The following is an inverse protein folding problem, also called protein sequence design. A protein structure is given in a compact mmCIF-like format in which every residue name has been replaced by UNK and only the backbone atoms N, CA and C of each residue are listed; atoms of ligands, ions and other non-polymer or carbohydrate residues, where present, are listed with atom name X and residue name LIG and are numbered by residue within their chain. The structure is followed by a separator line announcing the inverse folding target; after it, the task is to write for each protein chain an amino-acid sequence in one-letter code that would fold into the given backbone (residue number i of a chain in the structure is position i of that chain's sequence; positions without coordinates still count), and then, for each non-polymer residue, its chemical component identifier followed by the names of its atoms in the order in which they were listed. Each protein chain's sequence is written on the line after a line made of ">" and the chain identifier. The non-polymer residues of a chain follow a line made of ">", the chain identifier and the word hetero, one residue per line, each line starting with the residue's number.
data_IF_329297187813
#
_entry.id   IF_329297187813
#
_cell.length_a   1.000
_cell.length_b   1.000
_cell.length_c   1.000
_cell.angle_alpha   90.00
_cell.angle_beta   90.00
_cell.angle_gamma   90.00
#
_symmetry.space_group_name_H-M   'P 1'
#
loop_
_entity.id
_entity.type
_entity.pdbx_description
1 polymer ?
#
# COMPACT_ATOMS: atom_id res chain seq x y z
N UNK A 1 -4.26 57.43 -14.57
CA UNK A 1 -3.21 56.75 -14.52
C UNK A 1 -3.63 54.97 -15.15
N UNK A 2 -3.96 54.56 -16.13
CA UNK A 2 -4.17 53.14 -16.11
C UNK A 2 -3.21 52.26 -15.91
N UNK A 3 -3.38 51.54 -14.87
CA UNK A 3 -2.89 50.38 -14.29
C UNK A 3 -2.13 49.58 -15.78
N UNK A 4 -0.94 49.46 -15.94
CA UNK A 4 -0.43 48.77 -16.60
C UNK A 4 -0.60 47.13 -16.42
N UNK A 5 -1.81 46.09 -16.72
CA UNK A 5 -1.77 44.94 -16.56
C UNK A 5 -1.21 44.13 -17.17
N UNK A 6 -0.02 44.40 -17.82
CA UNK A 6 1.09 42.81 -18.58
C UNK A 6 2.00 42.15 -17.07
N UNK A 7 1.59 42.64 -16.16
CA UNK A 7 2.12 42.06 -15.08
C UNK A 7 1.06 42.07 -13.84
N UNK A 8 0.70 41.15 -13.19
CA UNK A 8 -0.53 41.12 -11.75
C UNK A 8 0.56 40.23 -10.30
N UNK A 9 0.50 40.84 -9.55
CA UNK A 9 1.13 39.95 -8.42
C UNK A 9 0.45 39.02 -8.01
N UNK A 10 1.09 38.07 -7.48
CA UNK A 10 0.61 36.79 -7.10
C UNK A 10 1.31 36.10 -5.89
N UNK A 11 0.38 35.59 -4.91
CA UNK A 11 1.44 34.66 -3.78
C UNK A 11 1.29 33.21 -4.31
N UNK A 12 2.08 32.38 -3.67
CA UNK A 12 2.54 31.30 -3.93
C UNK A 12 2.52 29.88 -3.13
N UNK A 13 1.86 29.09 -2.67
CA UNK A 13 1.71 27.96 -1.30
C UNK A 13 1.07 27.00 -2.20
N UNK A 14 1.25 26.07 -1.12
CA UNK A 14 1.13 24.54 -1.62
C UNK A 14 -0.60 24.68 -1.32
N UNK A 15 -1.35 24.75 -2.14
CA UNK A 15 -2.84 25.03 -2.09
C UNK A 15 -3.52 23.61 -2.11
N UNK A 16 -2.61 22.45 -2.70
CA UNK A 16 -3.43 21.23 -2.96
C UNK A 16 -3.16 20.26 -1.83
N UNK A 17 -2.03 20.14 -1.34
CA UNK A 17 -1.68 18.78 -0.62
C UNK A 17 -0.76 19.55 0.80
N UNK A 18 -1.65 20.56 1.22
CA UNK A 18 -0.75 21.73 2.27
C UNK A 18 -0.73 20.91 3.72
N UNK A 19 -1.33 19.01 3.84
CA UNK A 19 -0.64 18.77 5.11
C UNK A 19 0.03 17.21 5.12
N UNK A 20 -0.22 17.00 3.45
CA UNK A 20 0.30 16.18 2.72
C UNK A 20 0.67 15.58 1.66
N UNK A 21 1.53 15.53 1.12
CA UNK A 21 2.31 15.61 -0.37
C UNK A 21 2.82 14.41 -0.31
N UNK A 22 1.93 13.30 -0.82
CA UNK A 22 2.39 11.77 -0.81
C UNK A 22 2.41 11.26 -2.34
N UNK A 23 3.05 10.30 -2.60
CA UNK A 23 3.61 10.02 -3.66
C UNK A 23 3.66 8.31 -4.09
N UNK A 24 3.27 7.94 -5.16
CA UNK A 24 2.77 6.48 -5.47
C UNK A 24 3.37 6.02 -6.53
N UNK A 25 4.27 4.98 -7.19
CA UNK A 25 4.82 4.48 -7.81
C UNK A 25 4.21 3.18 -7.95
N UNK A 26 3.12 2.52 -8.83
CA UNK A 26 2.16 1.87 -8.95
C UNK A 26 2.54 1.26 -10.24
N UNK A 27 2.27 -0.10 -9.90
CA UNK A 27 2.47 -1.20 -11.54
C UNK A 27 1.27 -0.82 -12.91
N UNK A 28 1.54 -1.00 -13.11
CA UNK A 28 0.88 -0.95 -15.20
C UNK A 28 0.13 -1.80 -14.82
N UNK A 29 -0.18 -2.58 -14.09
CA UNK A 29 -1.21 -3.99 -14.58
C UNK A 29 -1.99 -3.94 -13.07
N UNK A 30 -2.02 -2.88 -12.03
CA UNK A 30 -2.62 -2.44 -10.39
C UNK A 30 -3.82 -1.96 -11.24
N UNK A 31 -5.59 -2.13 -11.02
CA UNK A 31 -6.36 -1.66 -11.30
C UNK A 31 -7.37 -0.86 -10.12
N UNK A 32 -6.27 -1.47 -8.84
CA UNK A 32 -7.15 -1.55 -7.22
C UNK A 32 -6.31 -0.52 -6.35
N UNK A 33 -4.85 -0.42 -6.31
CA UNK A 33 -4.19 0.57 -5.37
C UNK A 33 -4.90 1.42 -5.42
N UNK A 34 -4.75 2.78 -6.79
CA UNK A 34 -5.49 3.96 -6.40
C UNK A 34 -6.66 4.10 -6.34
N UNK A 35 -7.47 3.36 -6.89
CA UNK A 35 -8.93 3.59 -6.41
C UNK A 35 -9.30 3.17 -4.84
N UNK A 36 -8.35 2.21 -4.04
CA UNK A 36 -8.61 2.43 -2.82
C UNK A 36 -7.89 3.55 -1.89
N UNK A 37 -6.78 3.51 -2.39
CA UNK A 37 -5.84 4.61 -2.03
C UNK A 37 -6.67 5.94 -1.72
N UNK A 38 -6.73 6.54 -3.25
CA UNK A 38 -8.32 7.50 -3.17
C UNK A 38 -9.38 7.64 -1.92
N UNK A 39 -9.50 6.51 -1.79
CA UNK A 39 -10.91 6.50 -0.97
C UNK A 39 -10.72 6.44 0.20
N UNK A 40 -9.56 6.02 0.54
CA UNK A 40 -8.61 6.28 1.97
C UNK A 40 -7.72 7.87 2.66
N UNK A 41 -7.37 8.11 1.54
CA UNK A 41 -6.76 9.58 1.79
C UNK A 41 -7.45 10.95 1.05
N UNK A 42 -8.18 10.87 0.26
CA UNK A 42 -8.80 12.07 -0.80
C UNK A 42 -9.62 12.43 0.37
N UNK A 43 -10.44 11.86 1.14
CA UNK A 43 -11.38 12.84 2.29
C UNK A 43 -11.07 13.22 3.10
N UNK A 44 -9.45 13.28 3.37
CA UNK A 44 -8.98 14.21 4.21
C UNK A 44 -8.44 15.04 3.79
N UNK A 45 -8.94 16.07 4.31
CA UNK A 45 -8.72 17.53 3.68
C UNK A 45 -7.54 18.21 3.31
N UNK A 46 -6.81 18.67 2.38
CA UNK A 46 -5.01 19.19 2.00
C UNK A 46 -3.84 17.88 2.19
N UNK A 47 -4.89 16.57 1.70
CA UNK A 47 -3.93 15.50 1.94
C UNK A 47 -3.87 15.04 -0.04
N UNK A 48 -3.15 14.94 -0.48
CA UNK A 48 -2.95 13.85 -2.05
C UNK A 48 -1.89 13.45 -2.45
N UNK A 49 -2.30 12.16 -3.27
CA UNK A 49 -1.76 11.75 -3.74
C UNK A 49 -1.43 11.34 -4.90
N UNK A 50 0.37 11.39 -5.66
CA UNK A 50 0.25 11.43 -6.98
C UNK A 50 0.86 10.32 -7.58
N UNK A 51 0.24 9.96 -8.40
CA UNK A 51 0.62 8.36 -9.27
C UNK A 51 1.89 9.14 -10.26
N UNK A 52 2.75 7.85 -10.32
CA UNK A 52 3.16 7.40 -11.75
C UNK A 52 3.29 5.80 -11.53
N UNK A 53 3.65 4.99 -12.73
CA UNK A 53 3.09 3.86 -13.11
C UNK A 53 4.80 3.22 -13.91
N UNK A 54 5.05 2.09 -13.37
CA UNK A 54 6.45 0.66 -14.00
C UNK A 54 5.80 -0.15 -14.67
N UNK A 55 6.10 0.01 -15.85
CA UNK A 55 5.45 -1.65 -16.69
C UNK A 55 6.20 -2.68 -16.01
N UNK A 56 4.91 -3.59 -16.08
CA UNK A 56 5.26 -4.62 -15.65
C UNK A 56 4.66 -5.85 -16.17
N UNK A 57 5.00 -7.04 -16.37
CA UNK A 57 4.42 -8.27 -17.28
C UNK A 57 3.27 -8.74 -16.47
N UNK A 58 1.67 -9.15 -17.09
CA UNK A 58 0.77 -9.40 -16.65
C UNK A 58 1.02 -10.92 -15.70
N UNK A 59 2.07 -11.68 -15.60
CA UNK A 59 2.35 -13.16 -15.21
C UNK A 59 3.62 -12.93 -14.04
N UNK A 60 2.80 -12.73 -13.10
CA UNK A 60 3.55 -12.57 -11.28
C UNK A 60 4.87 -13.91 -11.11
N UNK A 61 5.95 -13.71 -11.40
CA UNK A 61 7.07 -14.33 -11.40
C UNK A 61 8.23 -13.63 -10.27
N UNK A 62 9.08 -14.47 -9.43
CA UNK A 62 10.31 -13.71 -8.91
C UNK A 62 11.36 -12.79 -10.35
N UNK A 63 11.07 -13.66 -11.44
CA UNK A 63 12.08 -13.08 -12.96
C UNK A 63 10.88 -11.50 -13.04
N UNK A 64 10.16 -11.43 -13.10
CA UNK A 64 9.38 -10.31 -13.32
C UNK A 64 9.40 -9.25 -12.58
N UNK A 65 9.38 -9.85 -11.28
CA UNK A 65 9.57 -8.90 -9.95
C UNK A 65 11.03 -8.15 -10.16
N UNK A 66 12.30 -9.34 -10.09
CA UNK A 66 13.35 -8.40 -10.02
C UNK A 66 13.74 -7.46 -11.11
N UNK A 67 13.03 -7.83 -12.29
CA UNK A 67 13.57 -6.74 -13.46
C UNK A 67 13.09 -5.36 -13.23
N UNK A 68 12.37 -4.81 -12.38
CA UNK A 68 11.87 -3.88 -12.35
C UNK A 68 12.40 -3.25 -11.96
N UNK A 69 13.31 -2.86 -10.27
CA UNK A 69 14.60 -2.04 -9.55
C UNK A 69 14.94 -1.21 -11.18
N UNK A 70 15.30 -1.69 -12.55
CA UNK A 70 15.88 -0.70 -13.22
C UNK A 70 14.56 0.16 -13.48
N UNK A 71 13.08 0.10 -13.68
CA UNK A 71 12.64 0.93 -14.32
C UNK A 71 11.51 1.94 -12.99
N UNK A 72 11.86 1.31 -11.53
CA UNK A 72 11.59 2.46 -10.49
C UNK A 72 12.24 3.79 -10.72
N UNK A 73 13.96 3.44 -10.74
CA UNK A 73 14.30 5.38 -10.30
C UNK A 73 13.89 5.96 -11.49
N UNK A 74 13.45 5.42 -12.89
CA UNK A 74 12.99 6.61 -14.10
C UNK A 74 11.53 6.65 -13.64
N UNK A 75 10.40 5.40 -13.36
CA UNK A 75 9.50 6.21 -12.75
C UNK A 75 8.99 7.32 -11.90
N UNK A 76 9.88 6.97 -10.48
CA UNK A 76 10.12 7.93 -9.74
C UNK A 76 10.59 9.47 -9.98
N UNK A 77 10.95 9.45 -11.44
CA UNK A 77 11.87 10.97 -11.60
C UNK A 77 10.55 11.62 -12.21
N UNK A 78 9.55 10.93 -12.80
CA UNK A 78 8.10 11.40 -13.27
C UNK A 78 7.50 11.82 -12.36
N UNK A 79 7.40 11.77 -10.94
CA UNK A 79 6.75 12.43 -9.87
C UNK A 79 6.93 13.65 -9.64
N UNK A 80 6.35 14.62 -10.12
CA UNK A 80 6.52 16.17 -9.72
C UNK A 80 7.44 16.65 -9.78
N UNK A 81 9.03 16.99 -10.61
CA UNK A 81 10.36 17.36 -10.85
C UNK A 81 10.61 19.01 -10.05
N UNK A 82 11.01 18.23 -9.21
CA UNK A 82 11.46 19.60 -8.26
C UNK A 82 10.48 19.70 -7.39
N UNK A 83 9.79 19.10 -6.69
CA UNK A 83 8.83 18.86 -5.85
C UNK A 83 9.00 18.03 -4.93
N UNK A 84 8.97 18.49 -3.58
CA UNK A 84 9.39 17.79 -2.32
C UNK A 84 8.57 17.26 -1.89
N UNK A 85 7.94 15.78 -1.95
CA UNK A 85 7.13 14.50 -1.06
C UNK A 85 7.58 14.46 0.13
N UNK A 86 6.31 14.19 1.74
CA UNK A 86 6.42 13.77 2.66
C UNK A 86 6.99 12.25 2.55
N UNK A 87 5.72 11.61 1.88
CA UNK A 87 6.39 10.13 1.71
C UNK A 87 6.05 9.42 0.16
N UNK A 88 7.12 8.64 -0.36
CA UNK A 88 6.83 7.92 -1.68
C UNK A 88 6.57 6.31 -1.19
N UNK A 89 5.43 5.89 -1.58
CA UNK A 89 5.16 4.25 -1.46
C UNK A 89 5.52 3.68 -3.06
N UNK A 90 5.99 2.51 -2.68
CA UNK A 90 6.60 1.65 -4.22
C UNK A 90 4.93 0.57 -3.93
N UNK A 91 4.27 0.62 -4.81
CA UNK A 91 3.05 0.45 -5.09
C UNK A 91 2.81 -1.51 -5.31
N UNK A 92 3.38 -2.59 -3.95
CA UNK A 92 3.55 -3.39 -4.44
C UNK A 92 4.15 -4.97 -3.61
N UNK A 93 3.26 -5.08 -2.97
CA UNK A 93 3.80 -6.29 -2.06
C UNK A 93 4.56 -7.41 -1.83
N UNK A 94 4.40 -8.12 -2.87
CA UNK A 94 5.43 -9.22 -3.57
C UNK A 94 6.86 -8.87 -3.93
N UNK A 95 7.11 -7.58 -4.86
CA UNK A 95 8.16 -7.23 -5.30
C UNK A 95 8.65 -6.38 -4.36
N UNK A 96 8.11 -5.69 -2.86
CA UNK A 96 9.01 -5.54 -2.05
C UNK A 96 9.25 -6.52 -1.48
N UNK A 97 9.20 -7.71 -0.92
CA UNK A 97 9.83 -8.54 -0.67
C UNK A 97 10.88 -9.21 -1.06
N UNK A 98 10.67 -9.24 -2.64
CA UNK A 98 11.48 -10.09 -3.88
C UNK A 98 13.21 -8.93 -4.00
N UNK A 99 13.11 -7.92 -4.28
CA UNK A 99 13.41 -6.76 -4.52
C UNK A 99 14.53 -6.50 -3.18
N UNK A 100 13.79 -5.93 -1.97
CA UNK A 100 14.06 -5.87 -1.08
C UNK A 100 13.53 -3.96 -0.30
N UNK A 101 13.33 -3.88 0.33
CA UNK A 101 12.76 -2.46 0.89
C UNK A 101 13.83 -1.00 0.84
N UNK A 102 15.17 -1.74 1.00
CA UNK A 102 16.47 -0.77 1.03
C UNK A 102 16.49 -0.39 -0.53
N UNK A 103 16.67 -1.51 -0.81
CA UNK A 103 16.61 -1.21 -2.73
C UNK A 103 16.01 -0.76 -3.91
N UNK A 104 14.68 -0.50 -2.76
CA UNK A 104 13.61 -0.04 -3.25
C UNK A 104 13.74 1.68 -2.85
N UNK A 105 14.05 1.49 -1.59
CA UNK A 105 14.09 3.08 -1.12
C UNK A 105 15.17 4.15 -1.57
N UNK A 106 16.42 2.99 -1.85
CA UNK A 106 17.30 3.53 -3.10
C UNK A 106 17.54 4.06 -4.30
N UNK A 107 16.73 3.19 -4.66
CA UNK A 107 16.47 2.96 -6.38
C UNK A 107 15.72 4.76 -6.10
N UNK A 108 14.01 4.66 -5.31
CA UNK A 108 13.24 5.98 -5.48
C UNK A 108 14.14 7.44 -5.07
N UNK A 109 15.29 7.23 -3.82
CA UNK A 109 15.71 8.44 -3.59
C UNK A 109 16.61 9.43 -4.46
N UNK A 110 16.98 8.29 -4.95
CA UNK A 110 17.97 8.92 -6.38
C UNK A 110 17.27 10.05 -7.54
N UNK A 111 15.96 10.17 -7.17
CA UNK A 111 15.21 11.00 -8.07
C UNK A 111 14.59 11.87 -7.09
N UNK A 112 14.26 11.65 -5.54
CA UNK A 112 13.79 12.28 -4.41
C UNK A 112 14.79 12.18 -3.43
N UNK A 113 15.46 12.83 -3.21
CA UNK A 113 16.62 12.54 -1.63
C UNK A 113 15.70 13.13 -0.64
N UNK A 114 16.05 12.16 0.92
CA UNK A 114 15.69 12.70 1.59
C UNK A 114 13.95 12.24 1.94
N UNK A 115 13.22 11.47 1.01
CA UNK A 115 11.90 11.51 1.01
C UNK A 115 11.68 10.36 2.23
N UNK A 116 10.61 10.20 2.92
CA UNK A 116 10.22 9.03 3.50
C UNK A 116 9.46 7.49 2.43
N UNK A 117 9.87 6.73 2.52
CA UNK A 117 10.02 5.84 1.90
C UNK A 117 8.92 4.57 2.35
N UNK A 118 8.03 4.17 2.18
CA UNK A 118 7.42 3.04 2.61
C UNK A 118 6.90 2.13 1.15
N UNK A 119 6.25 0.64 1.55
CA UNK A 119 5.85 -0.49 0.74
C UNK A 119 4.50 -1.09 1.57
N UNK A 120 4.06 -1.91 0.75
CA UNK A 120 3.02 -2.61 1.60
C UNK A 120 3.40 -3.26 2.42
N UNK A 121 4.35 -4.10 2.56
CA UNK A 121 5.15 -4.74 3.25
C UNK A 121 5.59 -3.90 4.86
N UNK A 122 6.54 -3.26 4.62
CA UNK A 122 6.81 -2.13 5.25
C UNK A 122 5.72 -1.95 6.10
N UNK A 123 4.48 -0.94 5.46
CA UNK A 123 3.14 -0.74 6.27
C UNK A 123 2.75 -1.65 6.90
N UNK A 124 2.53 -3.01 6.58
CA UNK A 124 2.37 -4.11 7.31
C UNK A 124 3.07 -4.61 8.44
N UNK A 125 3.96 -4.51 8.35
CA UNK A 125 4.68 -4.65 9.59
C UNK A 125 4.58 -3.57 11.03
N UNK A 126 4.55 -2.20 10.51
CA UNK A 126 4.53 -1.32 11.26
C UNK A 126 3.13 -1.53 11.75
N UNK A 127 1.90 -1.76 10.85
CA UNK A 127 0.50 -2.06 11.39
C UNK A 127 0.60 -3.01 12.73
N UNK A 128 1.59 -4.00 12.35
CA UNK A 128 1.38 -5.29 13.28
C UNK A 128 2.49 -4.49 14.74
N UNK A 129 3.13 -3.89 14.62
CA UNK A 129 3.96 -3.40 16.20
C UNK A 129 2.74 -2.39 16.58
N UNK A 130 1.88 -1.76 15.71
CA UNK A 130 1.21 -0.83 16.42
C UNK A 130 -0.19 -1.52 17.20
N UNK A 131 -0.67 -2.41 16.42
CA UNK A 131 -1.34 -3.11 17.07
C UNK A 131 -0.70 -4.35 18.02
N UNK A 132 0.30 -4.46 18.09
CA UNK A 132 1.14 -5.42 19.02
C UNK A 132 0.49 -6.92 19.18
N UNK A 133 -0.02 -7.00 17.05
CA UNK A 133 0.12 -8.31 16.58
C UNK A 133 1.10 -9.24 16.47
N UNK A 134 1.57 -10.31 16.62
CA UNK A 134 2.44 -11.31 16.06
C UNK A 134 2.00 -12.40 15.71
N UNK A 135 0.69 -13.09 16.01
CA UNK A 135 0.27 -14.93 15.40
C UNK A 135 -1.20 -13.80 14.13
N UNK A 136 -0.64 -14.38 13.07
CA UNK A 136 -0.90 -13.59 11.85
C UNK A 136 -1.73 -15.00 10.94
N UNK A 137 -3.50 -14.68 10.50
CA UNK A 137 -4.00 -15.27 9.62
C UNK A 137 -3.54 -14.24 8.23
N UNK A 138 -2.88 -15.05 7.20
CA UNK A 138 -2.75 -14.71 5.68
C UNK A 138 -3.53 -14.88 4.46
N UNK A 139 -4.45 -14.35 3.73
CA UNK A 139 -4.72 -14.20 2.55
C UNK A 139 -4.32 -13.19 1.19
N UNK A 140 -3.44 -14.18 0.56
CA UNK A 140 -2.94 -13.39 -0.60
C UNK A 140 -3.82 -14.30 -2.21
N UNK A 141 -3.63 -13.49 -2.89
CA UNK A 141 -3.78 -14.10 -4.45
C UNK A 141 -3.00 -14.64 -5.25
N UNK A 142 -1.55 -15.09 -4.81
CA UNK A 142 -0.68 -15.64 -5.14
C UNK A 142 -0.26 -16.99 -5.32
N UNK A 143 0.45 -16.94 -6.42
CA UNK A 143 0.51 -18.83 -6.45
C UNK A 143 2.11 -18.99 -5.39
N UNK A 144 2.40 -20.29 -5.49
CA UNK A 144 3.30 -20.86 -4.03
C UNK A 144 4.50 -20.36 -4.03
N UNK A 145 5.06 -20.21 -5.60
CA UNK A 145 5.94 -19.68 -5.51
C UNK A 145 6.91 -18.10 -5.49
N UNK A 146 5.35 -17.63 -5.27
CA UNK A 146 5.61 -16.42 -4.55
C UNK A 146 5.35 -15.93 -2.96
N UNK A 147 4.20 -17.18 -2.85
CA UNK A 147 3.83 -17.01 -1.37
C UNK A 147 5.37 -17.57 -0.67
N UNK A 148 6.15 -18.70 -0.49
CA UNK A 148 7.36 -19.15 -0.50
C UNK A 148 8.36 -17.91 0.66
N UNK A 149 8.42 -16.89 -0.46
CA UNK A 149 9.43 -16.02 0.24
C UNK A 149 8.51 -15.03 0.68
N UNK A 150 7.70 -14.77 0.78
CA UNK A 150 6.36 -13.79 1.67
C UNK A 150 6.58 -14.46 3.22
N UNK A 151 6.21 -16.02 3.37
CA UNK A 151 6.20 -16.44 4.60
C UNK A 151 7.65 -16.26 5.25
N UNK A 152 8.24 -16.49 4.25
CA UNK A 152 9.58 -16.43 4.87
C UNK A 152 9.91 -15.48 5.48
N UNK A 153 9.86 -14.45 4.62
CA UNK A 153 9.47 -12.85 5.41
C UNK A 153 9.40 -12.28 6.22
N UNK A 154 7.81 -12.97 6.78
CA UNK A 154 7.31 -12.43 7.96
C UNK A 154 7.99 -13.65 8.81
N UNK A 155 8.47 -14.85 8.56
CA UNK A 155 9.13 -15.65 9.96
C UNK A 155 10.57 -14.96 10.11
N UNK A 156 11.38 -14.39 9.27
CA UNK A 156 12.25 -13.39 9.63
C UNK A 156 11.82 -12.47 10.62
N UNK A 157 10.93 -11.79 10.26
CA UNK A 157 10.26 -10.53 11.01
C UNK A 157 9.77 -11.16 12.40
N UNK A 158 10.19 -12.52 12.85
CA UNK A 158 9.11 -12.91 13.68
C UNK A 158 7.97 -12.95 14.29
N UNK A 159 6.99 -12.92 12.66
CA UNK A 159 5.73 -12.51 12.79
C UNK A 159 5.60 -14.21 12.41
N UNK A 160 4.32 -14.73 13.39
CA UNK A 160 4.05 -16.28 13.03
C UNK A 160 2.60 -15.94 12.16
N UNK A 161 2.71 -16.85 10.99
CA UNK A 161 1.46 -17.18 10.67
C UNK A 161 0.79 -18.82 10.72
N UNK A 162 0.04 -18.49 11.54
CA UNK A 162 -1.12 -19.35 12.09
C UNK A 162 -1.84 -20.23 10.95
N UNK A 163 -2.23 -19.26 9.80
CA UNK A 163 -3.27 -19.88 8.68
C UNK A 163 -2.81 -19.07 7.72
N UNK A 164 -2.39 -19.82 6.39
CA UNK A 164 -2.72 -19.29 5.19
C UNK A 164 -3.61 -19.73 4.19
N UNK A 165 -4.19 -18.97 3.03
CA UNK A 165 -4.97 -19.26 2.14
C UNK A 165 -4.51 -18.42 0.96
N UNK A 166 -5.17 -19.02 0.04
CA UNK A 166 -4.52 -18.02 -1.41
C UNK A 166 -5.30 -18.55 -2.65
N UNK A 167 -5.94 -17.64 -3.66
CA UNK A 167 -6.58 -17.63 -4.24
C UNK A 167 -5.83 -18.62 -5.68
N UNK A 168 -4.52 -18.29 -5.80
CA UNK A 168 -3.23 -19.35 -6.17
C UNK A 168 -3.31 -18.47 -7.81
N UNK A 169 -3.84 -17.04 -8.08
CA UNK A 169 -3.74 -16.46 -9.30
C UNK A 169 -2.66 -15.83 -10.07
N UNK A 170 -2.34 -16.15 -10.95
CA UNK A 170 -1.01 -15.88 -11.49
C UNK A 170 -1.30 -14.52 -12.16
N UNK A 171 -2.02 -14.48 -12.92
CA UNK A 171 -2.62 -13.12 -13.70
C UNK A 171 -2.63 -12.22 -13.12
N UNK A 172 -1.95 -10.62 -13.04
CA UNK A 172 -1.96 -9.66 -11.87
C UNK A 172 -3.34 -9.12 -12.63
N UNK A 173 -3.93 -9.45 -13.76
CA UNK A 173 -4.95 -8.09 -14.27
C UNK A 173 -6.55 -9.04 -13.73
N UNK A 174 -6.46 -10.20 -13.70
CA UNK A 174 -7.02 -11.23 -13.19
C UNK A 174 -7.38 -10.95 -11.09
N UNK A 175 -6.22 -10.85 -11.10
CA UNK A 175 -6.06 -10.63 -8.97
C UNK A 175 -7.02 -9.24 -9.02
N UNK A 176 -6.71 -8.67 -9.94
CA UNK A 176 -7.40 -7.05 -9.75
C UNK A 176 -9.16 -7.50 -10.12
N UNK A 177 -9.62 -8.36 -10.15
CA UNK A 177 -10.82 -8.33 -10.82
C UNK A 177 -11.70 -9.56 -9.81
N UNK A 178 -10.69 -10.37 -8.47
CA UNK A 178 -11.39 -10.68 -7.38
C UNK A 178 -12.43 -10.24 -6.84
N UNK A 179 -13.66 -10.48 -6.87
CA UNK A 179 -14.43 -9.50 -6.10
C UNK A 179 -14.36 -9.57 -4.69
N UNK A 180 -14.79 -8.36 -4.24
CA UNK A 180 -15.04 -7.81 -2.80
C UNK A 180 -15.73 -9.48 -2.10
N UNK A 181 -17.00 -9.92 -2.69
CA UNK A 181 -17.66 -10.87 -1.65
C UNK A 181 -16.99 -12.21 -1.77
N UNK A 182 -15.79 -12.46 -2.86
CA UNK A 182 -15.13 -13.91 -2.99
C UNK A 182 -14.26 -13.64 -1.46
N UNK A 183 -13.50 -12.27 -1.57
CA UNK A 183 -12.46 -11.85 -0.32
C UNK A 183 -12.64 -12.50 0.81
N UNK A 184 -13.97 -11.56 0.99
CA UNK A 184 -14.86 -11.37 2.38
C UNK A 184 -15.40 -12.76 2.60
N UNK A 185 -15.89 -14.14 1.86
CA UNK A 185 -16.31 -15.19 2.01
C UNK A 185 -14.77 -16.07 2.32
N UNK A 186 -13.68 -16.08 1.98
CA UNK A 186 -12.66 -16.71 1.97
C UNK A 186 -12.09 -16.36 3.46
N UNK A 187 -11.98 -14.97 3.31
CA UNK A 187 -11.55 -14.34 5.02
C UNK A 187 -12.78 -15.10 6.30
N UNK A 188 -13.92 -15.06 6.03
CA UNK A 188 -14.50 -15.64 6.87
C UNK A 188 -14.64 -17.14 7.07
N UNK A 189 -14.49 -18.17 5.88
CA UNK A 189 -14.66 -19.48 5.71
C UNK A 189 -13.12 -19.86 6.84
N UNK A 190 -11.62 -18.61 6.13
CA UNK A 190 -10.39 -19.82 6.50
C UNK A 190 -9.75 -19.26 8.02
N UNK A 191 -10.54 -18.17 8.62
CA UNK A 191 -9.93 -17.54 9.86
C UNK A 191 -11.21 -17.50 11.39
N UNK A 192 -12.82 -17.91 10.44
CA UNK A 192 -13.13 -17.90 12.15
C UNK A 192 -13.12 -18.74 12.69
N UNK A 193 -13.17 -18.32 14.36
CA UNK A 193 -13.25 -19.22 15.33
C UNK A 193 -11.19 -19.34 15.42
N UNK A 194 -10.20 -18.92 14.71
CA UNK A 194 -8.83 -19.28 15.24
C UNK A 194 -8.38 -17.98 16.25
N UNK A 195 -7.59 -18.51 16.77
CA UNK A 195 -6.85 -17.69 17.61
C UNK A 195 -5.95 -16.79 17.30
N UNK A 196 -6.02 -15.42 16.25
CA UNK A 196 -5.31 -14.67 15.73
C UNK A 196 -5.28 -13.31 16.31
N UNK A 197 -4.09 -12.40 16.21
CA UNK A 197 -4.10 -11.20 16.58
C UNK A 197 -4.36 -10.38 15.49
N UNK A 198 -4.40 -10.55 13.82
CA UNK A 198 -4.51 -10.06 12.94
C UNK A 198 -4.55 -11.00 11.76
N UNK A 199 -5.72 -10.71 10.47
CA UNK A 199 -5.59 -10.97 9.31
C UNK A 199 -5.28 -9.82 8.74
N UNK A 200 -4.27 -10.39 7.77
CA UNK A 200 -3.43 -9.58 6.62
C UNK A 200 -4.13 -9.89 5.08
N UNK A 201 -4.84 -9.01 4.65
CA UNK A 201 -4.93 -9.85 3.06
C UNK A 201 -3.94 -8.93 2.29
N UNK A 202 -2.86 -9.76 1.59
CA UNK A 202 -2.04 -9.40 1.34
C UNK A 202 -1.81 -9.66 -0.73
N UNK A 203 -2.21 -8.17 -0.78
CA UNK A 203 -1.86 -7.80 -2.27
C UNK A 203 -2.49 -6.52 -2.36
N UNK A 204 -1.72 -5.75 -3.43
CA UNK A 204 -2.23 -4.62 -3.83
C UNK A 204 -3.51 -4.29 -4.48
N UNK A 205 -3.50 -5.57 -5.38
CA UNK A 205 -4.37 -5.79 -6.67
C UNK A 205 -5.95 -6.45 -6.30
N UNK A 206 -5.42 -7.17 -4.65
CA UNK A 206 -6.91 -7.10 -3.87
C UNK A 206 -8.18 -6.53 -3.34
N UNK A 207 -9.45 -5.87 -3.48
CA UNK A 207 -9.85 -4.52 -3.38
C UNK A 207 -10.24 -5.00 -1.68
N UNK A 208 -9.83 -5.05 -0.69
CA UNK A 208 -10.05 -5.48 0.37
C UNK A 208 -10.43 -4.13 1.16
N UNK A 209 -10.03 -2.93 1.20
CA UNK A 209 -9.95 -2.01 1.98
C UNK A 209 -11.52 -1.63 2.94
N UNK A 210 -12.21 -1.75 2.03
CA UNK A 210 -14.02 -1.28 2.29
C UNK A 210 -14.45 -2.38 3.15
N UNK A 211 -13.78 -3.28 3.05
CA UNK A 211 -14.52 -4.66 3.97
C UNK A 211 -14.06 -4.83 5.38
N UNK A 212 -13.10 -3.73 5.69
CA UNK A 212 -11.84 -4.17 6.80
C UNK A 212 -12.62 -4.14 8.08
N UNK A 213 -13.80 -2.64 8.08
CA UNK A 213 -14.40 -2.49 9.65
C UNK A 213 -15.62 -3.77 9.99
N UNK A 214 -16.02 -4.01 8.57
CA UNK A 214 -17.23 -5.07 8.56
C UNK A 214 -16.35 -6.91 8.94
N UNK A 215 -15.33 -7.04 8.58
CA UNK A 215 -14.41 -8.01 8.69
C UNK A 215 -14.36 -7.94 10.51
N UNK A 216 -13.46 -6.83 10.51
CA UNK A 216 -13.44 -6.88 12.31
C UNK A 216 -14.54 -7.08 13.11
N UNK A 217 -15.62 -6.42 12.90
CA UNK A 217 -16.82 -6.98 13.41
C UNK A 217 -17.45 -7.94 13.63
N UNK A 218 -17.31 -8.98 12.56
CA UNK A 218 -17.87 -10.36 12.45
C UNK A 218 -16.76 -11.30 12.82
N UNK A 219 -15.26 -10.85 12.96
CA UNK A 219 -14.17 -11.70 13.25
C UNK A 219 -13.79 -11.87 14.73
N UNK A 220 -14.05 -10.24 15.43
CA UNK A 220 -13.80 -10.01 16.54
C UNK A 220 -12.04 -9.98 16.80
N UNK A 221 -11.43 -9.65 15.42
CA UNK A 221 -10.04 -9.92 15.25
C UNK A 221 -9.70 -8.31 14.80
N UNK A 222 -8.49 -7.84 14.79
CA UNK A 222 -7.78 -7.12 13.61
C UNK A 222 -7.42 -7.22 12.22
N UNK A 223 -7.99 -6.34 11.01
CA UNK A 223 -7.88 -6.71 9.53
C UNK A 223 -7.10 -5.51 9.40
N UNK A 224 -6.27 -6.08 8.41
CA UNK A 224 -6.05 -5.03 7.71
C UNK A 224 -5.50 -5.42 5.80
N UNK A 225 -5.26 -4.82 5.52
CA UNK A 225 -5.15 -5.40 3.94
C UNK A 225 -3.56 -4.40 3.18
N UNK A 226 -3.22 -5.04 2.15
CA UNK A 226 -1.85 -4.35 1.80
C UNK A 226 -2.03 -2.40 1.54
N UNK A 227 -3.13 -2.29 0.88
CA UNK A 227 -3.74 -0.66 0.32
C UNK A 227 -4.03 -0.23 1.98
N UNK A 228 -4.81 -0.82 2.52
CA UNK A 228 -5.26 -0.25 3.73
C UNK A 228 -4.09 0.19 4.74
N UNK A 229 -3.34 -0.67 4.92
CA UNK A 229 -1.99 -0.28 5.68
C UNK A 229 -1.03 0.73 4.95
N UNK A 230 -0.72 0.00 3.87
CA UNK A 230 -0.10 1.69 3.20
C UNK A 230 -0.83 3.19 3.48
N UNK A 231 -1.99 3.11 2.77
CA UNK A 231 -2.53 4.45 2.96
C UNK A 231 -2.45 4.83 4.93
N UNK A 232 -2.49 4.03 5.48
CA UNK A 232 -2.35 4.59 7.00
C UNK A 232 -0.94 5.19 7.10
N UNK A 233 -0.14 3.82 6.67
CA UNK A 233 1.27 4.40 7.04
C UNK A 233 2.07 5.78 6.58
N UNK A 234 1.31 5.43 5.05
CA UNK A 234 1.63 7.07 4.65
C UNK A 234 1.22 8.25 4.74
N UNK A 235 -0.09 8.02 5.79
CA UNK A 235 -0.52 9.51 6.21
C UNK A 235 0.36 10.07 7.54
N UNK A 236 0.87 8.45 8.53
CA UNK A 236 1.72 8.63 9.78
C UNK A 236 2.90 9.45 9.41
N UNK A 237 3.80 8.90 8.43
CA UNK A 237 4.81 9.24 7.96
C UNK A 237 4.88 10.49 7.41
N UNK A 238 3.48 11.06 6.94
CA UNK A 238 3.52 12.53 6.77
C UNK A 238 3.05 13.54 7.71
N UNK A 239 3.05 12.33 8.92
CA UNK A 239 2.20 13.52 9.99
C UNK A 239 0.96 13.62 10.46
N UNK A 240 0.42 13.38 9.32
CA UNK A 240 -1.44 13.26 9.75
C UNK A 240 -1.21 12.33 10.27
N UNK A 241 -2.03 12.80 11.71
CA UNK A 241 -2.41 11.84 12.53
C UNK A 241 -3.61 11.53 13.16
N UNK A 242 -4.69 12.20 12.43
CA UNK A 242 -5.74 11.96 12.28
C UNK A 242 -6.47 10.82 13.03
N UNK A 243 -7.70 10.43 13.49
CA UNK A 243 -8.14 8.89 14.17
C UNK A 243 -9.52 9.12 12.78
N UNK A 244 -9.69 8.14 12.12
CA UNK A 244 -10.58 7.67 11.41
C UNK A 244 -11.51 6.50 11.60
N UNK A 245 -12.77 6.28 12.53
CA UNK A 245 -12.87 4.93 13.05
C UNK A 245 -13.82 4.24 12.09
N UNK A 246 -13.90 4.84 11.32
CA UNK A 246 -15.17 4.15 9.84
C UNK A 246 -14.13 3.29 8.79
N UNK A 247 -12.34 3.37 9.27
CA UNK A 247 -11.74 2.83 8.54
C UNK A 247 -11.11 1.76 9.45
N UNK A 248 -11.39 1.45 10.41
CA UNK A 248 -11.12 0.34 11.05
C UNK A 248 -10.59 0.18 12.44
N UNK A 249 -10.14 -0.65 13.01
CA UNK A 249 -9.10 -0.63 14.28
C UNK A 249 -7.31 0.12 13.83
N UNK A 250 -7.23 0.13 13.06
CA UNK A 250 -6.12 0.32 12.62
C UNK A 250 -5.94 1.96 12.47
N UNK A 251 -7.07 2.60 11.71
CA UNK A 251 -6.92 4.07 11.44
C UNK A 251 -7.43 5.02 12.89
N UNK A 252 -7.93 3.88 13.94
CA UNK A 252 -8.08 4.68 15.61
C UNK A 252 -6.91 5.29 16.08
N UNK A 253 -5.54 4.65 15.60
CA UNK A 253 -3.94 4.99 16.15
C UNK A 253 -3.10 5.54 15.36
#
# INVERSE_FOLDING_TARGET
>A
MTKNLETIPFDIENVIARRARMGLVALATDHVIEHELFRLVHPIEGTQIYTTRIPMEPEVTPKSLHGMKQLLTNAAKTLLPGVSFNVIAYGCTSASVIIGEKEIGEAIQIAHPDVAITTPITACLAALKTLNATRIGLLTPYVEAVNKPIREYFKRNKIEIIKSATFSEIDDNRAGMITPDSIKRAVLEVFSGLDLDLIFISCTSLRAAELIPELETLLGVHVTSSNHALAWHMLRLSGVLDPLPSKGNLFLL
#
